data_IF_162469239755
#
_entry.id   IF_162469239755
#
_cell.length_a   1.000
_cell.length_b   1.000
_cell.length_c   1.000
_cell.angle_alpha   90.00
_cell.angle_beta   90.00
_cell.angle_gamma   90.00
#
_symmetry.space_group_name_H-M   'P 1'
#
loop_
_entity.id
_entity.type
_entity.pdbx_description
1 polymer ?
#
# COMPACT_ATOMS: atom_id res chain seq x y z
N UNK A 1 3.96 51.80 -33.52
CA UNK A 1 3.73 51.83 -31.89
C UNK A 1 2.50 51.98 -31.99
N UNK A 2 2.13 51.07 -31.22
CA UNK A 2 2.16 50.23 -29.69
C UNK A 2 1.74 48.52 -29.68
N UNK A 3 2.30 47.57 -29.92
CA UNK A 3 1.79 46.17 -29.65
C UNK A 3 2.66 45.57 -28.83
N UNK A 4 3.65 46.27 -27.40
CA UNK A 4 4.97 45.53 -26.79
C UNK A 4 4.51 45.27 -25.09
N UNK A 5 2.46 45.37 -25.03
CA UNK A 5 2.76 45.73 -23.44
C UNK A 5 1.78 44.59 -23.17
N UNK A 6 1.31 43.42 -24.02
CA UNK A 6 0.97 42.18 -23.64
C UNK A 6 1.65 40.87 -23.13
N UNK A 7 2.67 41.08 -23.24
CA UNK A 7 3.60 39.77 -22.85
C UNK A 7 4.42 39.90 -21.63
N UNK A 8 4.06 40.50 -20.95
CA UNK A 8 4.77 40.72 -18.94
C UNK A 8 3.87 39.94 -18.10
N UNK A 9 2.84 39.71 -18.67
CA UNK A 9 1.50 39.74 -17.44
C UNK A 9 1.53 38.24 -17.92
N UNK A 10 1.77 37.52 -18.61
CA UNK A 10 1.66 36.05 -18.38
C UNK A 10 2.76 35.00 -17.89
N UNK A 11 4.02 35.63 -17.51
CA UNK A 11 4.76 34.68 -16.62
C UNK A 11 4.84 34.87 -15.09
N UNK A 12 3.84 35.29 -14.55
CA UNK A 12 3.83 35.37 -13.40
C UNK A 12 2.99 33.77 -12.08
N UNK A 13 2.35 33.16 -13.62
CA UNK A 13 1.78 31.62 -13.37
C UNK A 13 2.81 30.74 -13.61
N UNK A 14 3.78 30.47 -13.64
CA UNK A 14 4.42 29.49 -13.73
C UNK A 14 4.63 29.04 -12.28
N UNK A 15 4.08 28.94 -11.14
CA UNK A 15 4.22 28.38 -9.96
C UNK A 15 5.06 26.97 -10.43
N UNK A 16 6.34 27.27 -9.39
CA UNK A 16 7.23 26.19 -9.02
C UNK A 16 6.50 24.78 -8.71
N UNK A 17 6.69 24.58 -10.17
CA UNK A 17 6.25 22.64 -9.39
C UNK A 17 7.64 22.00 -9.01
N UNK A 18 7.43 22.37 -7.33
CA UNK A 18 8.50 22.21 -6.45
C UNK A 18 7.95 20.16 -7.07
N UNK A 19 8.98 19.73 -7.75
CA UNK A 19 9.22 18.38 -8.14
C UNK A 19 9.26 17.87 -6.55
N UNK A 20 7.63 17.33 -6.01
CA UNK A 20 7.50 17.11 -4.58
C UNK A 20 8.39 15.73 -4.77
N UNK A 21 9.30 15.84 -3.81
CA UNK A 21 10.20 14.50 -3.76
C UNK A 21 9.38 13.87 -3.00
N UNK A 22 8.92 12.96 -3.88
CA UNK A 22 8.19 11.55 -3.31
C UNK A 22 9.35 10.85 -1.47
N UNK A 23 8.29 10.86 -0.44
CA UNK A 23 8.75 11.04 0.88
C UNK A 23 9.26 9.22 0.30
N UNK A 24 9.98 8.94 1.65
CA UNK A 24 10.68 7.50 1.32
C UNK A 24 9.44 7.23 1.94
N UNK A 25 8.22 7.37 3.00
CA UNK A 25 7.21 6.38 2.90
C UNK A 25 6.24 6.19 1.57
N UNK A 26 6.52 6.96 0.19
CA UNK A 26 6.24 6.99 -0.66
C UNK A 26 6.60 5.89 -1.61
N UNK A 27 7.61 5.00 -1.60
CA UNK A 27 8.80 4.42 -2.17
C UNK A 27 8.54 2.95 -1.93
N UNK A 28 7.95 2.51 -1.36
CA UNK A 28 7.67 1.12 -1.46
C UNK A 28 6.89 0.40 -2.81
N UNK A 29 7.04 -0.74 -2.89
CA UNK A 29 7.17 -1.60 -3.77
C UNK A 29 6.36 -2.74 -3.85
N UNK A 30 4.94 -2.59 -3.94
CA UNK A 30 4.35 -3.60 -3.82
C UNK A 30 4.92 -5.48 -3.68
N UNK A 31 5.95 -5.63 -4.89
CA UNK A 31 6.74 -6.71 -4.64
C UNK A 31 7.78 -6.94 -3.94
N UNK A 32 8.14 -6.04 -2.82
CA UNK A 32 8.38 -6.34 -1.36
C UNK A 32 7.65 -7.25 -0.73
N UNK A 33 6.30 -7.38 -0.77
CA UNK A 33 5.70 -8.18 -0.39
C UNK A 33 5.46 -9.68 -0.96
N UNK A 34 5.97 -10.71 -0.90
CA UNK A 34 5.51 -12.10 -0.95
C UNK A 34 4.33 -12.29 -1.20
N UNK A 35 3.73 -12.51 -2.05
CA UNK A 35 2.29 -13.10 -2.23
C UNK A 35 2.53 -14.58 -2.20
N UNK A 36 2.35 -15.30 -1.28
CA UNK A 36 2.71 -16.63 -1.17
C UNK A 36 1.50 -17.44 -2.16
N UNK A 37 2.19 -18.22 -3.11
CA UNK A 37 1.40 -19.08 -3.86
C UNK A 37 0.66 -20.37 -3.28
N UNK A 38 -0.38 -20.66 -3.81
CA UNK A 38 -1.06 -21.87 -2.91
C UNK A 38 -0.66 -23.05 -2.68
N UNK A 39 0.30 -23.60 -1.80
CA UNK A 39 0.38 -24.82 -1.34
C UNK A 39 -1.17 -25.38 -1.09
N UNK A 40 -1.76 -26.89 -0.93
CA UNK A 40 -2.91 -27.49 -0.35
C UNK A 40 -3.55 -26.87 0.61
N UNK A 41 -4.92 -26.36 0.50
CA UNK A 41 -5.94 -25.74 1.20
C UNK A 41 -5.33 -23.93 1.51
N UNK A 42 -4.31 -23.43 0.54
CA UNK A 42 -4.11 -21.95 0.28
C UNK A 42 -4.80 -21.43 -0.50
N UNK A 43 -5.11 -19.72 -0.46
CA UNK A 43 -5.05 -19.26 -2.03
C UNK A 43 -4.36 -18.28 -2.12
N UNK A 44 -3.94 -17.55 -2.94
CA UNK A 44 -3.43 -16.57 -3.61
C UNK A 44 -3.54 -15.45 -3.12
N UNK A 45 -2.98 -14.59 -2.09
CA UNK A 45 -3.25 -13.38 -1.30
C UNK A 45 -3.90 -12.19 -3.25
N UNK A 46 -4.65 -11.56 -3.43
CA UNK A 46 -4.34 -10.38 -4.30
C UNK A 46 -3.96 -8.57 -3.77
N UNK A 47 -3.30 -7.57 -4.06
CA UNK A 47 -3.31 -6.69 -3.53
C UNK A 47 -3.52 -5.44 -4.16
N UNK A 48 -4.64 -4.31 -4.14
CA UNK A 48 -5.04 -3.48 -4.66
C UNK A 48 -4.48 -2.39 -3.87
N UNK A 49 -3.91 -1.59 -4.68
CA UNK A 49 -3.10 0.11 -4.41
C UNK A 49 -4.09 0.70 -4.04
N UNK A 50 -3.83 2.03 -3.16
CA UNK A 50 -4.89 2.94 -2.61
C UNK A 50 -4.50 4.23 -2.72
N UNK A 51 -4.89 5.04 -2.71
CA UNK A 51 -4.71 6.79 -2.70
C UNK A 51 -3.58 6.21 -1.33
N UNK A 52 -2.48 7.23 -2.06
CA UNK A 52 -1.74 7.85 -0.93
C UNK A 52 -2.71 8.75 0.20
N UNK A 53 -1.28 8.59 1.37
CA UNK A 53 -2.05 9.25 3.16
C UNK A 53 -2.03 11.05 1.85
N UNK A 54 -2.29 11.79 2.60
CA UNK A 54 -1.92 13.23 2.66
C UNK A 54 -0.53 13.50 2.71
N UNK A 55 0.02 12.79 3.84
CA UNK A 55 1.61 13.02 3.69
C UNK A 55 2.82 12.22 2.13
N UNK A 56 1.94 11.75 1.33
CA UNK A 56 2.83 10.96 0.43
C UNK A 56 2.72 9.80 0.49
N UNK A 57 2.73 9.03 1.50
CA UNK A 57 2.54 6.97 2.13
C UNK A 57 1.60 6.43 1.47
N UNK A 58 2.51 5.54 0.78
CA UNK A 58 1.88 4.68 0.07
C UNK A 58 1.04 3.59 0.46
N UNK A 59 -0.45 3.18 0.39
CA UNK A 59 -0.78 2.66 0.95
C UNK A 59 -1.72 1.01 -0.02
N UNK A 60 -2.17 -0.11 0.17
CA UNK A 60 -2.69 -1.12 -0.19
C UNK A 60 -3.26 -1.80 0.22
N UNK A 61 -4.05 -2.62 0.37
CA UNK A 61 -5.20 -3.58 0.80
C UNK A 61 -4.29 -4.91 -0.09
N UNK A 62 -4.27 -5.78 1.08
CA UNK A 62 -3.85 -7.61 0.90
C UNK A 62 -5.34 -8.09 1.06
N UNK A 63 -5.59 -8.62 0.39
CA UNK A 63 -6.96 -9.45 0.46
C UNK A 63 -7.18 -10.99 -0.13
N UNK A 64 -7.22 -11.75 1.19
CA UNK A 64 -7.73 -13.39 0.60
C UNK A 64 -9.12 -13.67 0.73
N UNK A 65 -9.09 -13.56 -0.34
CA UNK A 65 -10.66 -14.31 -0.92
C UNK A 65 -10.78 -16.24 -0.72
N UNK A 66 -11.80 -16.42 -0.06
CA UNK A 66 -11.50 -18.05 -0.11
C UNK A 66 -12.65 -18.57 0.19
N UNK A 67 -13.34 -20.10 -0.74
CA UNK A 67 -14.40 -20.55 -0.36
C UNK A 67 -15.18 -20.69 0.82
N UNK A 68 -14.40 -20.69 2.04
CA UNK A 68 -14.84 -20.99 3.23
C UNK A 68 -14.08 -20.08 4.08
N UNK A 69 -14.71 -19.87 5.23
CA UNK A 69 -13.88 -19.31 5.96
C UNK A 69 -12.12 -19.80 6.38
N UNK A 70 -11.24 -18.73 6.70
CA UNK A 70 -9.81 -19.17 7.01
C UNK A 70 -9.07 -17.88 7.47
N UNK A 71 -8.09 -17.70 7.46
CA UNK A 71 -7.14 -16.76 8.11
C UNK A 71 -6.16 -15.82 6.98
N UNK A 72 -5.31 -15.02 7.41
CA UNK A 72 -4.09 -14.52 6.81
C UNK A 72 -2.86 -14.36 8.18
N UNK A 73 -2.19 -15.03 7.47
CA UNK A 73 -1.04 -15.10 7.58
C UNK A 73 0.04 -13.92 7.60
N UNK A 74 1.21 -13.13 8.04
CA UNK A 74 2.33 -11.92 7.62
C UNK A 74 3.03 -13.26 8.31
N UNK A 75 4.33 -13.18 7.40
CA UNK A 75 5.72 -14.09 7.40
C UNK A 75 5.62 -14.73 8.07
N UNK A 76 4.71 -16.10 7.62
CA UNK A 76 4.04 -17.51 8.03
C UNK A 76 3.77 -16.93 9.45
N UNK A 77 3.36 -15.87 10.50
CA UNK A 77 3.53 -15.78 11.61
C UNK A 77 1.30 -15.82 11.56
N UNK A 78 0.72 -16.55 11.73
CA UNK A 78 -0.90 -16.01 12.37
C UNK A 78 -0.80 -14.03 12.95
N UNK A 79 -1.24 -13.33 12.14
CA UNK A 79 -0.40 -11.71 12.68
C UNK A 79 -1.82 -10.79 12.31
N UNK A 80 -3.09 -11.43 13.27
CA UNK A 80 -4.19 -10.72 13.12
C UNK A 80 -5.98 -11.17 13.50
N UNK A 81 -6.81 -10.64 13.49
CA UNK A 81 -8.05 -11.11 13.87
C UNK A 81 -8.84 -11.74 12.50
N UNK A 82 -8.25 -12.25 11.51
CA UNK A 82 -8.56 -12.65 10.01
C UNK A 82 -9.57 -13.30 10.06
N UNK A 83 -10.27 -13.90 10.84
CA UNK A 83 -11.18 -15.52 10.48
C UNK A 83 -12.29 -14.80 9.46
N UNK A 84 -12.66 -15.19 8.24
CA UNK A 84 -13.55 -15.05 7.18
C UNK A 84 -12.98 -15.40 5.67
N UNK A 85 -14.62 -15.37 4.90
CA UNK A 85 -14.28 -15.92 3.54
C UNK A 85 -13.65 -15.07 2.70
N UNK A 86 -13.86 -13.51 2.68
CA UNK A 86 -12.95 -12.35 2.33
C UNK A 86 -11.87 -11.57 3.78
N UNK A 87 -10.63 -11.34 3.70
CA UNK A 87 -10.05 -10.65 4.57
C UNK A 87 -9.37 -9.79 3.98
N UNK A 88 -9.66 -8.48 4.24
CA UNK A 88 -8.65 -7.15 3.92
C UNK A 88 -8.01 -7.00 4.74
N UNK A 89 -6.66 -6.59 5.13
CA UNK A 89 -5.63 -6.10 5.10
C UNK A 89 -4.85 -4.74 4.70
N UNK A 90 -4.93 -3.78 5.64
CA UNK A 90 -4.70 -2.63 5.01
C UNK A 90 -2.91 -2.63 5.40
N UNK A 91 -2.27 -2.41 4.42
CA UNK A 91 -0.62 -1.80 4.34
C UNK A 91 -0.01 -0.22 4.46
N UNK A 92 0.07 -0.14 5.01
CA UNK A 92 0.84 1.02 4.94
C UNK A 92 2.27 1.26 5.00
N UNK A 93 2.88 1.97 3.70
CA UNK A 93 5.02 1.72 3.56
C UNK A 93 4.93 3.05 4.37
N UNK A 94 5.63 2.56 5.89
CA UNK A 94 6.47 3.26 6.62
C UNK A 94 7.96 3.96 6.58
N UNK A 95 8.41 4.63 6.92
CA UNK A 95 9.36 5.93 6.78
C UNK A 95 10.98 5.15 6.93
N UNK A 96 10.91 3.78 6.91
CA UNK A 96 12.07 3.18 6.54
C UNK A 96 11.38 2.30 5.26
N UNK A 97 10.54 2.42 4.29
CA UNK A 97 10.53 2.06 3.03
C UNK A 97 10.17 0.30 3.44
N UNK A 98 9.31 0.04 4.44
CA UNK A 98 8.92 -1.20 5.12
C UNK A 98 7.42 -1.34 4.59
N UNK A 99 6.82 -2.45 4.09
CA UNK A 99 5.17 -2.04 4.26
C UNK A 99 4.92 -2.64 6.01
N UNK A 100 3.89 -1.90 6.52
CA UNK A 100 3.57 -2.68 7.92
C UNK A 100 1.68 -2.51 7.59
N UNK A 101 1.58 -3.62 8.71
CA UNK A 101 0.06 -3.78 8.84
C UNK A 101 0.13 -3.41 10.52
N UNK A 102 -1.20 -2.48 11.39
CA UNK A 102 -1.54 -2.19 12.17
C UNK A 102 -2.72 -2.91 12.82
N UNK A 103 -2.42 -3.54 13.75
CA UNK A 103 -3.76 -4.52 14.13
C UNK A 103 -3.57 -4.52 15.38
N UNK A 104 -4.75 -4.03 16.67
CA UNK A 104 -4.89 -3.94 17.63
C UNK A 104 -3.42 -3.69 18.90
N UNK A 105 -3.54 -2.21 17.93
CA UNK A 105 -2.22 -1.81 18.39
C UNK A 105 -0.51 -2.27 18.16
N UNK A 106 -0.72 -3.33 17.60
CA UNK A 106 0.33 -4.12 17.25
C UNK A 106 1.09 -3.68 15.90
N UNK A 107 2.45 -3.46 15.49
CA UNK A 107 2.53 -3.27 14.13
C UNK A 107 3.60 -4.30 13.99
N UNK A 108 3.19 -4.68 12.76
CA UNK A 108 4.00 -6.08 11.80
C UNK A 108 5.08 -5.20 10.67
N UNK A 109 5.76 -5.55 10.36
CA UNK A 109 6.67 -5.83 9.48
C UNK A 109 5.81 -6.67 8.40
N UNK A 110 5.46 -6.37 7.46
CA UNK A 110 4.88 -6.86 6.38
C UNK A 110 5.79 -7.60 5.02
N UNK A 111 6.53 -8.61 5.00
CA UNK A 111 7.19 -9.28 3.63
C UNK A 111 6.90 -10.26 3.40
N UNK A 112 5.78 -11.23 3.68
CA UNK A 112 5.24 -12.02 3.28
C UNK A 112 3.85 -12.37 3.31
N UNK A 113 2.58 -12.54 2.77
CA UNK A 113 1.41 -12.85 2.59
C UNK A 113 0.71 -14.34 2.32
N UNK A 114 0.13 -15.28 3.12
CA UNK A 114 -0.75 -16.11 2.90
C UNK A 114 -1.82 -16.26 2.94
N UNK A 115 -2.74 -16.88 2.68
CA UNK A 115 -4.10 -17.45 3.04
C UNK A 115 -4.25 -18.45 3.34
N UNK A 116 -4.74 -19.28 4.68
CA UNK A 116 -5.46 -20.74 4.49
C UNK A 116 -6.45 -20.48 5.42
N UNK A 117 -7.35 -22.18 4.86
CA UNK A 117 -8.24 -22.38 5.63
C UNK A 117 -8.38 -22.73 6.65
N UNK A 118 -9.33 -22.94 7.65
CA UNK A 118 -9.44 -23.72 8.89
C UNK A 118 -10.52 -24.69 8.01
#
# INVERSE_FOLDING_TARGET
MSRVLYLTVLLAFIGNISDAAVPICGQCLASQVALVAPIQLMTKPTVTALANTAAGCKRMNVICTMPRAGMMEFNRATAGPYEGKTITALLTCGADKKWRNTYNAKTTIVTAVACYYV
#
